data_IF_919914793894
#
_entry.id   IF_919914793894
#
_cell.length_a   1.000
_cell.length_b   1.000
_cell.length_c   1.000
_cell.angle_alpha   90.00
_cell.angle_beta   90.00
_cell.angle_gamma   90.00
#
_symmetry.space_group_name_H-M   'P 1'
#
loop_
_entity.id
_entity.type
_entity.pdbx_description
1 polymer ?
#
# COMPACT_ATOMS: atom_id res chain seq x y z
N UNK A 1 6.42 15.61 36.51
CA UNK A 1 5.70 14.39 36.35
C UNK A 1 6.08 14.54 34.32
N UNK A 2 6.10 13.36 34.58
CA UNK A 2 5.85 12.95 32.72
C UNK A 2 4.95 12.00 32.36
N UNK A 3 4.09 11.79 31.32
CA UNK A 3 3.07 10.80 31.25
C UNK A 3 3.80 10.11 29.71
N UNK A 4 3.71 8.84 29.65
CA UNK A 4 4.17 8.49 28.45
C UNK A 4 2.65 7.61 27.60
N UNK A 5 2.63 8.20 26.45
CA UNK A 5 1.36 7.34 25.46
C UNK A 5 2.37 6.25 25.32
N UNK A 6 1.44 4.88 25.05
CA UNK A 6 2.28 3.34 24.41
C UNK A 6 1.81 3.63 22.72
N UNK A 7 2.12 4.12 21.88
CA UNK A 7 1.49 3.34 20.21
C UNK A 7 0.85 2.38 20.67
N UNK A 8 -0.15 1.83 20.21
CA UNK A 8 -0.86 -0.10 19.38
C UNK A 8 -0.77 0.23 18.49
N UNK A 9 -0.88 -0.63 17.79
CA UNK A 9 -1.46 -0.90 16.39
C UNK A 9 -3.04 -0.77 16.29
N UNK A 10 -3.35 0.35 15.61
CA UNK A 10 -5.46 0.75 16.22
C UNK A 10 -5.43 1.37 14.67
N UNK A 11 -4.02 1.61 13.63
CA UNK A 11 -4.72 2.59 12.43
C UNK A 11 -4.43 1.90 11.43
N UNK A 12 -5.59 0.89 10.60
CA UNK A 12 -5.45 -0.08 9.59
C UNK A 12 -5.02 0.84 8.23
N UNK A 13 -4.08 0.26 7.36
CA UNK A 13 -3.36 0.49 6.09
C UNK A 13 -4.44 1.26 5.30
N UNK A 14 -4.45 2.40 5.02
CA UNK A 14 -5.00 3.14 3.85
C UNK A 14 -4.51 2.85 2.42
N UNK A 15 -5.42 2.42 1.19
CA UNK A 15 -4.95 2.86 0.10
C UNK A 15 -5.00 5.00 -0.54
N UNK A 16 -3.37 5.26 -0.86
CA UNK A 16 -3.61 6.64 -1.29
C UNK A 16 -5.06 6.67 -2.31
N UNK A 17 -5.29 5.90 -3.41
CA UNK A 17 -6.53 5.37 -4.35
C UNK A 17 -7.53 4.67 -4.01
N UNK A 18 -8.86 5.02 -3.89
CA UNK A 18 -9.82 3.85 -3.88
C UNK A 18 -9.42 2.78 -5.21
N UNK A 19 -9.11 3.07 -6.22
CA UNK A 19 -9.06 2.07 -7.55
C UNK A 19 -7.99 2.89 -8.34
N UNK A 20 -7.26 1.57 -8.86
CA UNK A 20 -5.85 2.22 -9.61
C UNK A 20 -6.11 1.36 -10.90
N UNK A 21 -6.05 2.38 -12.19
CA UNK A 21 -6.40 2.27 -13.46
C UNK A 21 -5.01 2.33 -14.04
N UNK A 22 -4.81 1.30 -15.04
CA UNK A 22 -3.92 1.48 -16.00
C UNK A 22 -3.93 0.93 -17.22
N UNK A 23 -3.55 1.69 -18.39
CA UNK A 23 -3.52 1.05 -19.77
C UNK A 23 -2.36 0.63 -20.52
N UNK A 24 -2.78 -0.93 -21.04
CA UNK A 24 -1.05 -0.78 -21.38
C UNK A 24 -1.07 -1.41 -22.42
N UNK A 25 -0.30 -1.08 -23.48
CA UNK A 25 -0.32 -1.60 -25.05
C UNK A 25 0.47 -3.09 -25.00
N UNK A 26 -0.30 -4.02 -26.38
CA UNK A 26 -0.20 -5.23 -26.35
C UNK A 26 1.04 -5.70 -26.84
N UNK A 27 2.06 -4.26 -26.60
CA UNK A 27 3.82 -4.39 -27.36
C UNK A 27 4.78 -4.53 -26.08
N UNK A 28 4.20 -4.00 -25.18
CA UNK A 28 4.60 -4.02 -23.74
C UNK A 28 5.43 -5.19 -23.45
N UNK A 29 7.26 -4.33 -23.25
CA UNK A 29 7.83 -5.55 -22.81
C UNK A 29 7.71 -6.33 -21.59
N UNK A 30 8.05 -7.90 -21.00
CA UNK A 30 8.31 -8.64 -19.95
C UNK A 30 8.64 -7.50 -19.15
N UNK A 31 8.85 -7.60 -17.66
CA UNK A 31 9.52 -7.01 -17.02
C UNK A 31 8.97 -5.54 -16.57
N UNK A 32 8.36 -4.66 -17.36
CA UNK A 32 7.82 -3.65 -17.06
C UNK A 32 7.43 -3.63 -16.11
N UNK A 33 7.58 -2.51 -15.46
CA UNK A 33 6.61 -1.74 -13.85
C UNK A 33 5.87 -0.96 -14.81
N UNK A 34 4.48 -1.24 -14.46
CA UNK A 34 3.11 -1.06 -15.04
C UNK A 34 2.55 0.37 -14.09
N UNK A 35 2.25 0.19 -12.44
CA UNK A 35 1.59 1.05 -11.70
C UNK A 35 2.43 0.89 -10.39
N UNK A 36 2.50 1.67 -10.06
CA UNK A 36 2.99 1.64 -8.30
C UNK A 36 1.78 2.40 -7.34
N UNK A 37 1.89 1.38 -6.63
CA UNK A 37 0.48 1.65 -5.62
C UNK A 37 1.20 1.95 -4.53
N UNK A 38 0.91 3.01 -3.16
CA UNK A 38 1.08 3.23 -2.01
C UNK A 38 -0.28 3.20 -1.31
N UNK A 39 0.23 2.78 -0.02
CA UNK A 39 -0.48 3.04 1.30
C UNK A 39 0.40 3.28 2.48
N UNK A 40 -1.13 4.07 3.70
CA UNK A 40 -0.26 4.59 4.21
C UNK A 40 -0.66 3.81 5.90
N UNK A 41 -0.22 3.70 7.10
CA UNK A 41 -0.44 3.61 8.07
C UNK A 41 -0.12 4.28 9.25
N UNK A 42 -0.84 5.20 10.43
CA UNK A 42 -0.91 6.02 11.38
C UNK A 42 0.38 5.94 12.22
N UNK A 43 -0.14 4.40 12.62
CA UNK A 43 1.41 3.34 13.42
C UNK A 43 2.56 4.21 13.46
N UNK A 44 3.39 3.85 14.96
CA UNK A 44 4.18 4.22 14.97
C UNK A 44 5.28 3.27 14.29
N UNK A 45 4.52 1.86 14.54
CA UNK A 45 5.45 0.42 13.53
C UNK A 45 4.52 0.25 12.04
N UNK A 46 4.95 1.31 11.11
CA UNK A 46 4.11 1.49 9.84
C UNK A 46 4.31 0.80 8.85
N UNK A 47 4.60 -1.04 8.91
CA UNK A 47 5.50 -1.77 7.99
C UNK A 47 4.33 -2.13 6.95
N UNK A 48 4.60 -2.05 5.98
CA UNK A 48 3.34 -2.35 5.02
C UNK A 48 3.93 -3.73 3.93
N UNK A 49 3.23 -4.37 3.83
CA UNK A 49 3.12 -5.95 3.08
C UNK A 49 2.31 -5.84 1.97
N UNK A 50 3.03 -6.13 0.76
CA UNK A 50 1.66 -6.08 -0.73
C UNK A 50 1.60 -6.76 -1.39
N UNK A 51 0.41 -7.46 -1.59
CA UNK A 51 0.27 -8.62 -2.26
C UNK A 51 -1.18 -8.44 -3.52
N UNK A 52 -0.78 -8.76 -4.17
CA UNK A 52 -1.59 -9.21 -4.95
C UNK A 52 -2.92 -10.38 -5.21
N UNK A 53 -4.20 -9.99 -4.68
CA UNK A 53 -5.34 -11.12 -4.40
C UNK A 53 -6.00 -11.28 -5.49
N UNK A 54 -5.90 -12.75 -6.22
CA UNK A 54 -6.79 -12.59 -7.24
C UNK A 54 -6.12 -12.44 -8.74
N UNK A 55 -5.86 -13.63 -9.44
CA UNK A 55 -6.00 -13.57 -10.89
C UNK A 55 -6.73 -14.44 -10.94
N UNK A 56 -8.07 -13.82 -11.89
CA UNK A 56 -9.15 -14.35 -12.59
C UNK A 56 -8.70 -15.02 -13.69
#
# INVERSE_FOLDING_TARGET
VDIYVNDINDSPPKFAEKEYFATISEDTEIGKSIQHVTATDDDFDSKLNYSLVNAQ
#
